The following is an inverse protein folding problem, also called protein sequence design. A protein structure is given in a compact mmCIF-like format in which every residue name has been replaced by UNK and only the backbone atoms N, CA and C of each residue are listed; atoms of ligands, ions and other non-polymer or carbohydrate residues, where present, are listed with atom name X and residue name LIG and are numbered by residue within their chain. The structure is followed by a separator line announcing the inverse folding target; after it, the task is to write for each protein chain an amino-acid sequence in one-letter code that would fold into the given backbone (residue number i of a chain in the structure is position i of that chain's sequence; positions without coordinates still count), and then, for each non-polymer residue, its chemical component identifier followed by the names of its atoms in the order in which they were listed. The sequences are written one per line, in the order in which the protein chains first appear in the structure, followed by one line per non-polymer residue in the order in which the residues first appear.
data_IF_374800394552
#
_entry.id   IF_374800394552
#
_cell.length_a   1.000
_cell.length_b   1.000
_cell.length_c   1.000
_cell.angle_alpha   90.00
_cell.angle_beta   90.00
_cell.angle_gamma   90.00
#
_symmetry.space_group_name_H-M   'P 1'
#
loop_
_entity.id
_entity.type
_entity.pdbx_description
1 polymer ?
#
# COMPACT_ATOMS: atom_id res chain seq x y z
N UNK A 1 1.93 1.93 1.36
CA UNK A 1 2.80 3.31 1.78
C UNK A 1 4.58 2.38 0.72
N UNK A 2 4.19 3.91 0.00
CA UNK A 2 5.73 3.92 -1.03
C UNK A 2 5.18 2.67 -1.83
N UNK A 3 4.14 2.93 -2.60
CA UNK A 3 3.77 2.05 -3.68
C UNK A 3 3.85 2.52 -5.30
N UNK A 4 4.84 3.40 -5.33
CA UNK A 4 5.72 3.26 -6.49
C UNK A 4 6.92 2.58 -6.27
N UNK A 5 7.41 1.99 -5.10
CA UNK A 5 8.38 0.98 -5.15
C UNK A 5 8.30 -0.15 -5.88
N UNK A 6 9.27 -0.76 -6.55
CA UNK A 6 9.00 -2.32 -7.43
C UNK A 6 8.45 -2.92 -6.75
N UNK A 7 8.76 -3.27 -5.60
CA UNK A 7 8.18 -4.61 -4.23
C UNK A 7 6.89 -4.30 -4.06
N UNK A 8 6.11 -3.16 -3.62
CA UNK A 8 5.07 -2.77 -3.50
C UNK A 8 3.93 -2.95 -4.59
N UNK A 9 4.39 -2.25 -6.21
CA UNK A 9 4.31 -1.94 -7.11
C UNK A 9 3.44 -3.49 -7.66
N UNK A 10 4.17 -4.45 -7.40
CA UNK A 10 3.62 -5.68 -7.77
C UNK A 10 2.76 -6.50 -6.81
N UNK A 11 2.86 -6.14 -5.60
CA UNK A 11 1.93 -6.27 -4.72
C UNK A 11 0.41 -6.03 -4.97
N UNK A 12 0.27 -4.63 -5.03
CA UNK A 12 -0.65 -3.76 -5.60
C UNK A 12 -1.29 -4.27 -6.74
N UNK A 13 -0.63 -4.32 -7.99
CA UNK A 13 -1.38 -5.13 -9.02
C UNK A 13 -1.73 -6.43 -9.13
N UNK A 14 -1.18 -7.41 -7.81
CA UNK A 14 -1.89 -8.82 -7.39
C UNK A 14 -3.13 -8.71 -6.59
N UNK A 15 -3.37 -7.54 -5.90
CA UNK A 15 -3.82 -7.60 -4.91
C UNK A 15 -5.34 -6.82 -6.14
N UNK A 16 -4.81 -5.80 -6.56
CA UNK A 16 -6.26 -5.05 -7.50
C UNK A 16 -6.70 -6.60 -8.71
N UNK A 17 -5.54 -7.47 -9.51
CA UNK A 17 -5.78 -8.58 -10.08
C UNK A 17 -7.07 -9.72 -9.32
N UNK A 18 -6.65 -9.63 -8.23
CA UNK A 18 -7.52 -10.58 -7.23
C UNK A 18 -9.21 -9.92 -6.70
N UNK A 19 -9.57 -9.10 -7.22
CA UNK A 19 -10.44 -8.23 -6.87
C UNK A 19 -10.28 -7.18 -5.97
N UNK A 20 -9.57 -6.73 -4.99
CA UNK A 20 -9.45 -6.21 -3.91
C UNK A 20 -9.03 -4.02 -4.13
N UNK A 21 -9.90 -3.72 -3.67
CA UNK A 21 -9.83 -2.04 -3.80
C UNK A 21 -8.63 -1.73 -3.01
N UNK A 22 -7.75 -1.55 -3.56
CA UNK A 22 -5.96 -1.11 -3.88
C UNK A 22 -5.92 0.90 -4.14
N UNK A 23 -5.41 1.46 -3.07
CA UNK A 23 -4.80 2.74 -2.96
C UNK A 23 -3.59 3.06 -2.48
N UNK A 24 -2.79 3.97 -2.38
CA UNK A 24 -1.54 4.17 -1.97
C UNK A 24 -1.15 5.61 -2.08
N UNK A 25 0.06 6.17 -1.17
CA UNK A 25 0.51 7.06 -1.30
C UNK A 25 2.05 6.59 -1.70
N UNK A 26 2.95 8.01 -2.06
CA UNK A 26 3.99 7.62 -2.04
C UNK A 26 4.63 9.03 -1.78
N UNK A 27 6.34 9.02 -1.47
CA UNK A 27 6.72 10.27 -0.93
C UNK A 27 7.02 11.11 -2.15
N UNK A 28 7.61 10.65 -3.30
CA UNK A 28 8.16 10.95 -4.47
C UNK A 28 7.42 9.72 -5.99
N UNK A 29 6.21 10.14 -6.17
CA UNK A 29 6.00 9.26 -7.36
C UNK A 29 6.37 9.71 -8.55
N UNK A 30 6.59 8.45 -9.45
CA UNK A 30 7.37 8.50 -10.68
C UNK A 30 5.76 8.85 -12.07
N UNK A 31 5.53 9.79 -12.50
CA UNK A 31 4.85 9.53 -13.55
C UNK A 31 4.61 8.23 -14.38
N UNK A 32 5.42 7.54 -14.62
CA UNK A 32 5.68 6.08 -15.47
C UNK A 32 4.99 5.22 -14.09
N UNK A 33 5.26 5.06 -12.69
CA UNK A 33 4.89 3.94 -11.90
C UNK A 33 3.11 4.71 -11.43
N UNK A 34 2.80 6.15 -11.87
CA UNK A 34 1.83 6.42 -11.21
C UNK A 34 0.71 5.76 -12.26
N UNK A 35 0.98 6.05 -13.54
CA UNK A 35 0.43 5.66 -14.72
C UNK A 35 0.33 3.85 -14.74
N UNK A 36 0.92 3.04 -14.50
CA UNK A 36 0.97 1.78 -14.53
C UNK A 36 0.20 1.82 -13.25
N UNK A 37 0.03 1.70 -12.23
CA UNK A 37 -0.87 1.60 -11.34
C UNK A 37 -2.38 1.92 -11.27
N UNK A 38 -2.38 3.45 -12.16
CA UNK A 38 -3.86 4.12 -13.00
C UNK A 38 -4.32 2.62 -13.77
N UNK A 39 -3.56 2.77 -15.02
CA UNK A 39 -3.90 1.55 -15.76
C UNK A 39 -4.56 0.14 -15.13
N UNK A 40 -4.06 -0.50 -13.66
CA UNK A 40 -5.26 -1.77 -13.13
C UNK A 40 -5.49 -0.94 -11.92
N UNK A 41 -6.24 0.21 -12.21
CA UNK A 41 -7.64 1.14 -11.58
C UNK A 41 -6.61 1.49 -9.89
N UNK A 42 -5.39 1.36 -9.85
CA UNK A 42 -4.79 1.71 -8.41
C UNK A 42 -4.88 3.18 -8.33
N UNK A 43 -5.22 3.82 -7.37
CA UNK A 43 -5.08 5.69 -7.06
C UNK A 43 -3.88 5.89 -6.29
N UNK A 44 -3.20 6.48 -6.33
CA UNK A 44 -1.83 7.25 -5.96
C UNK A 44 -2.15 8.55 -5.62
N UNK A 45 -1.46 8.77 -4.18
CA UNK A 45 -1.23 10.10 -3.57
C UNK A 45 -0.12 10.66 -3.04
N UNK A 46 0.13 11.47 -3.54
CA UNK A 46 1.87 12.26 -3.42
C UNK A 46 1.67 12.98 -2.28
N UNK A 47 2.80 12.33 -1.51
CA UNK A 47 3.08 12.59 -0.17
C UNK A 47 2.53 11.62 0.94
N UNK A 48 2.41 12.08 2.03
CA UNK A 48 1.50 11.01 3.21
C UNK A 48 0.78 11.87 4.28
N UNK A 49 -0.57 11.61 4.23
CA UNK A 49 -1.28 12.75 5.26
C UNK A 49 -2.10 11.22 5.55
N UNK A 50 -2.71 11.33 7.25
CA UNK A 50 -4.28 10.86 7.43
C UNK A 50 -5.15 10.17 6.74
N UNK A 51 -5.12 11.72 5.97
CA UNK A 51 -5.95 12.21 5.19
C UNK A 51 -6.45 10.83 3.67
N UNK A 52 -5.16 10.46 3.43
CA UNK A 52 -5.00 9.11 2.03
C UNK A 52 -5.42 8.17 2.98
N UNK A 53 -5.75 8.10 4.22
CA UNK A 53 -6.44 6.48 4.28
C UNK A 53 -7.76 6.04 4.13
N UNK A 54 -8.68 5.34 3.46
CA UNK A 54 -9.57 5.38 3.22
C UNK A 54 -10.53 4.66 4.46
N UNK A 55 -11.29 5.42 4.75
CA UNK A 55 -12.48 5.00 5.86
C UNK A 55 -12.91 3.40 5.94
N UNK A 56 -12.83 2.82 4.61
CA UNK A 56 -13.06 1.48 4.68
C UNK A 56 -11.76 0.21 4.44
N UNK A 57 -10.38 0.82 4.91
CA UNK A 57 -9.21 0.46 4.88
C UNK A 57 -9.18 -0.80 5.69
N UNK A 58 -9.28 -2.09 5.39
CA UNK A 58 -9.08 -3.04 6.35
C UNK A 58 -7.43 -3.89 6.69
N UNK A 59 -6.34 -3.18 5.85
CA UNK A 59 -5.49 -3.42 5.83
C UNK A 59 -4.00 -2.99 5.08
N UNK A 60 -3.44 -2.28 5.59
CA UNK A 60 -1.94 -1.62 5.56
C UNK A 60 -0.73 -2.29 4.87
N UNK A 61 -0.36 -2.42 4.11
CA UNK A 61 1.19 -2.64 4.01
C UNK A 61 1.81 -1.83 3.78
N UNK A 62 3.08 -1.61 4.12
CA UNK A 62 4.30 -0.39 4.23
C UNK A 62 5.37 -1.04 3.72
N UNK A 63 6.15 -0.33 3.24
CA UNK A 63 7.80 -0.28 2.33
C UNK A 63 9.05 -0.34 4.48
N UNK A 64 10.12 -0.77 4.15
CA UNK A 64 10.95 -0.26 4.88
C UNK A 64 11.34 1.12 5.05
N UNK A 65 10.91 1.96 4.05
CA UNK A 65 11.37 2.92 4.10
C UNK A 65 9.99 4.04 4.62
N UNK A 66 9.31 3.52 5.26
CA UNK A 66 8.17 4.36 5.76
C UNK A 66 8.25 4.26 7.19
N UNK A 67 8.30 5.27 8.03
CA UNK A 67 8.75 4.77 9.83
C UNK A 67 7.17 4.78 10.54
N UNK A 68 6.64 4.08 11.86
CA UNK A 68 6.26 4.39 12.52
C UNK A 68 5.34 5.27 12.44
N UNK A 69 5.89 6.72 12.74
CA UNK A 69 5.80 8.01 12.83
C UNK A 69 4.40 8.82 11.65
N UNK A 70 4.75 7.80 10.62
CA UNK A 70 4.11 8.49 8.95
C UNK A 70 2.93 8.77 9.85
N UNK A 71 1.76 9.60 9.11
CA UNK A 71 0.63 10.23 9.47
C UNK A 71 -0.15 8.98 9.13
N UNK A 72 -0.25 8.40 7.75
CA UNK A 72 -0.91 7.29 7.49
C UNK A 72 -0.71 6.23 8.40
N UNK A 73 -0.05 5.48 8.78
CA UNK A 73 0.13 4.18 9.89
C UNK A 73 -0.02 4.70 11.32
N UNK A 74 0.34 6.06 11.69
CA UNK A 74 -0.74 6.41 13.17
C UNK A 74 -2.00 6.72 12.81
N UNK A 75 -2.64 7.01 11.57
CA UNK A 75 -4.35 6.82 11.90
C UNK A 75 -4.79 5.32 11.39
N UNK A 76 -4.03 4.42 10.62
CA UNK A 76 -4.45 3.43 10.53
C UNK A 76 -4.08 2.47 11.92
N UNK A 77 -3.33 2.98 13.03
CA UNK A 77 -3.11 2.25 14.15
C UNK A 77 -4.43 3.15 14.78
N UNK A 78 -4.45 4.14 15.26
CA UNK A 78 -5.75 4.34 15.78
C UNK A 78 -6.93 4.22 15.61
N UNK A 79 -7.14 3.26 14.48
CA UNK A 79 -8.09 2.38 14.04
C UNK A 79 -8.48 1.54 14.25
N UNK A 80 -7.14 0.14 14.70
CA UNK A 80 -7.04 -0.58 15.14
C UNK A 80 -6.72 -1.64 13.53
N UNK A 81 -6.56 -0.87 12.67
CA UNK A 81 -6.60 -1.82 11.21
C UNK A 81 -5.49 -2.51 11.63
N UNK A 82 -4.81 -3.31 11.06
CA UNK A 82 -3.75 -4.47 10.82
C UNK A 82 -2.39 -3.52 9.57
N UNK A 83 -1.86 -3.61 10.18
CA UNK A 83 -0.43 -3.28 9.67
C UNK A 83 0.81 -4.37 9.10
N UNK A 84 1.26 -4.22 7.90
CA UNK A 84 2.17 -5.59 7.87
C UNK A 84 3.36 -4.51 6.34
N UNK A 85 4.33 -5.02 6.63
CA UNK A 85 5.76 -4.76 6.25
C UNK A 85 5.82 -5.40 4.62
N UNK A 86 6.19 -4.74 3.66
CA UNK A 86 6.09 -5.86 2.50
C UNK A 86 6.45 -7.28 2.33
N UNK A 87 8.04 -7.58 3.64
CA UNK A 87 8.26 -9.05 3.45
C UNK A 87 7.21 -9.97 4.11
N UNK A 88 6.64 -9.61 5.49
CA UNK A 88 5.57 -9.97 6.06
C UNK A 88 4.67 -10.51 4.82
N UNK A 89 3.82 -9.67 4.39
CA UNK A 89 3.16 -9.55 3.28
C UNK A 89 3.36 -10.72 2.44
N UNK A 90 4.21 -10.44 1.69
CA UNK A 90 4.81 -11.57 0.75
C UNK A 90 4.99 -13.46 1.41
N UNK A 91 5.62 -13.27 2.84
CA UNK A 91 5.24 -14.52 3.40
C UNK A 91 3.93 -14.99 3.85
N UNK A 92 3.48 -14.16 4.04
CA UNK A 92 1.92 -14.59 4.08
C UNK A 92 1.06 -15.13 2.80
N UNK A 93 1.60 -14.40 1.47
CA UNK A 93 1.30 -15.30 0.66
C UNK A 93 1.59 -16.20 -0.42
N UNK A 94 2.86 -16.42 0.42
CA UNK A 94 3.66 -17.42 -0.12
C UNK A 94 2.92 -18.86 0.40
N UNK A 95 2.57 -18.65 1.83
CA UNK A 95 2.42 -19.77 2.92
C UNK A 95 1.06 -20.20 2.64
N UNK A 96 0.21 -19.43 2.29
CA UNK A 96 -1.51 -19.92 1.76
C UNK A 96 -1.47 -20.64 0.25
N UNK A 97 -0.47 -20.36 -0.57
CA UNK A 97 0.11 -20.97 -2.03
C UNK A 97 0.29 -22.49 -1.88
N UNK A 98 0.74 -23.28 -0.61
CA UNK A 98 1.24 -24.42 -0.67
C UNK A 98 0.18 -25.33 0.38
#
# INVERSE_FOLDING_TARGET
MGICGSGLRAAAELLADSGCRVSGSDASPTSHAVAALAAVGVKVQTGHAAAHVPDDCELLIYSAAVPPDNPERQAVAARNIRQVSYPQFLGELTRRRN
#
